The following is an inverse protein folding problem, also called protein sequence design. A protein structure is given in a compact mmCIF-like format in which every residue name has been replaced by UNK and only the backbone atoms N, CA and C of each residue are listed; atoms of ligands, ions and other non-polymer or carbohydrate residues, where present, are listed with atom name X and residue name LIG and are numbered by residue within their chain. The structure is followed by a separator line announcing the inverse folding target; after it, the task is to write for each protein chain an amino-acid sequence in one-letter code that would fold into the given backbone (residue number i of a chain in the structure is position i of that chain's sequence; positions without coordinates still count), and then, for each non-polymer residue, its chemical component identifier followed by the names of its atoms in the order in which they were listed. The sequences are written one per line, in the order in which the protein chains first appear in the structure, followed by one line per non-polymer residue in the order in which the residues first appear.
data_IF_465602369573
#
_entry.id   IF_465602369573
#
_cell.length_a   1.000
_cell.length_b   1.000
_cell.length_c   1.000
_cell.angle_alpha   90.00
_cell.angle_beta   90.00
_cell.angle_gamma   90.00
#
_symmetry.space_group_name_H-M   'P 1'
#
loop_
_entity.id
_entity.type
_entity.pdbx_description
1 polymer ?
#
# COMPACT_ATOMS: atom_id res chain seq x y z
N UNK A 1 9.46 -4.25 1.01
CA UNK A 1 8.70 -2.38 0.92
C UNK A 1 9.04 -1.63 1.22
N UNK A 2 9.64 -0.10 0.41
CA UNK A 2 10.29 0.37 0.84
C UNK A 2 11.00 1.54 -0.46
N UNK A 3 10.87 0.53 -1.68
CA UNK A 3 11.96 1.06 -2.56
C UNK A 3 11.16 2.57 -3.47
N UNK A 4 9.66 1.73 -3.63
CA UNK A 4 8.98 2.65 -4.77
C UNK A 4 8.28 3.82 -4.52
N UNK A 5 7.75 3.67 -3.54
CA UNK A 5 7.07 4.93 -3.11
C UNK A 5 8.19 6.59 -2.98
N UNK A 6 9.88 5.85 -2.58
CA UNK A 6 10.77 6.77 -2.55
C UNK A 6 11.29 7.29 -4.05
N UNK A 7 11.03 6.97 -4.99
CA UNK A 7 11.59 7.16 -6.14
C UNK A 7 10.66 8.15 -7.22
N UNK A 8 9.36 8.16 -6.83
CA UNK A 8 8.57 9.14 -7.33
C UNK A 8 7.78 10.40 -6.54
N UNK A 9 8.57 10.60 -5.28
CA UNK A 9 8.03 11.70 -4.77
C UNK A 9 8.98 12.00 -3.89
N UNK A 10 9.85 12.92 -3.91
CA UNK A 10 10.40 13.58 -2.74
C UNK A 10 9.91 13.38 -1.54
N UNK A 11 11.26 12.83 -0.78
CA UNK A 11 11.23 12.19 0.67
C UNK A 11 9.65 12.28 1.37
N UNK A 12 9.22 11.29 1.23
CA UNK A 12 7.69 11.34 1.81
C UNK A 12 8.26 11.26 3.66
N UNK A 13 7.65 11.92 4.60
CA UNK A 13 7.44 11.89 5.61
C UNK A 13 6.95 11.27 6.75
N UNK A 14 5.69 11.04 6.45
CA UNK A 14 4.68 9.96 7.08
C UNK A 14 4.06 9.65 6.47
N UNK A 15 3.71 8.14 6.89
CA UNK A 15 2.39 7.39 6.26
C UNK A 15 1.86 6.85 7.28
N UNK A 16 0.17 7.24 6.98
CA UNK A 16 -1.17 6.49 7.89
C UNK A 16 -1.85 5.83 6.86
N UNK A 17 -2.18 4.22 6.97
CA UNK A 17 -2.60 3.34 6.80
C UNK A 17 -4.44 3.42 7.24
N UNK A 18 -5.62 4.05 6.32
CA UNK A 18 -6.90 3.84 7.52
C UNK A 18 -7.30 2.56 7.47
N UNK A 19 -7.04 1.91 8.40
CA UNK A 19 -7.48 0.36 8.97
C UNK A 19 -8.60 0.15 8.58
N UNK A 20 -9.70 0.77 8.65
CA UNK A 20 -11.47 0.91 8.69
C UNK A 20 -11.11 0.81 6.89
N UNK A 21 -10.62 0.92 5.98
CA UNK A 21 -10.88 0.77 4.63
C UNK A 21 -10.06 -0.36 4.23
N UNK A 22 -9.53 -0.94 5.08
CA UNK A 22 -8.52 -1.97 4.76
C UNK A 22 -9.53 -3.57 4.16
N UNK A 23 -9.24 -4.09 3.43
CA UNK A 23 -10.29 -5.45 2.79
C UNK A 23 -9.05 -6.40 2.40
N UNK A 24 -9.64 -7.47 2.53
CA UNK A 24 -8.60 -8.74 2.37
C UNK A 24 -9.99 -9.56 1.23
N UNK A 25 -9.19 -10.05 -0.01
CA UNK A 25 -9.66 -10.99 -0.91
C UNK A 25 -9.04 -12.56 -1.69
N UNK A 26 -9.65 -13.37 -2.20
CA UNK A 26 -8.64 -14.24 -2.12
C UNK A 26 -8.73 -13.95 -3.55
N UNK A 27 -7.21 -14.41 -4.18
CA UNK A 27 -6.59 -14.54 -5.18
C UNK A 27 -6.43 -16.10 -5.56
N UNK A 28 -5.69 -16.56 -4.77
CA UNK A 28 -5.62 -18.41 -4.48
C UNK A 28 -5.01 -19.15 -3.37
N UNK A 29 -5.01 -20.21 -3.69
CA UNK A 29 -5.02 -21.01 -2.04
C UNK A 29 -3.14 -20.42 -2.23
N UNK A 30 -2.59 -19.21 -2.63
CA UNK A 30 -1.02 -19.55 -2.44
C UNK A 30 -0.80 -17.77 -2.04
N UNK A 31 -1.76 -17.22 -2.54
CA UNK A 31 -1.94 -15.38 -2.80
C UNK A 31 -3.44 -15.09 -2.31
N UNK A 32 -3.32 -13.87 -1.06
CA UNK A 32 -4.47 -12.79 -0.75
C UNK A 32 -3.84 -11.87 -1.33
N UNK A 33 -4.97 -11.43 -1.81
CA UNK A 33 -4.97 -9.16 -1.57
C UNK A 33 -5.30 -8.67 -1.12
N UNK A 34 -4.22 -7.80 -0.41
CA UNK A 34 -4.94 -6.48 0.70
C UNK A 34 -5.65 -5.67 -0.15
N UNK A 35 -6.44 -4.59 -0.10
CA UNK A 35 -6.45 -3.50 -1.03
C UNK A 35 -7.16 -2.12 0.42
N UNK A 36 -6.62 -1.06 0.27
CA UNK A 36 -7.17 -0.03 1.43
C UNK A 36 -7.00 1.42 0.43
N UNK A 37 -6.71 2.19 1.48
CA UNK A 37 -6.76 3.87 1.63
C UNK A 37 -5.51 3.95 2.50
N UNK A 38 -5.15 5.18 2.26
CA UNK A 38 -4.27 6.07 4.01
C UNK A 38 -3.76 6.90 2.87
N UNK A 39 -3.07 7.94 3.94
CA UNK A 39 -2.70 9.06 3.73
C UNK A 39 -0.80 9.56 3.69
N UNK A 40 -0.61 10.35 3.15
CA UNK A 40 1.06 10.93 3.19
C UNK A 40 1.01 11.74 3.56
N UNK A 41 2.24 12.23 4.22
CA UNK A 41 2.75 13.88 4.65
C UNK A 41 3.94 14.04 3.57
N UNK A 42 3.87 14.96 2.63
CA UNK A 42 4.75 15.43 1.61
C UNK A 42 4.59 16.62 1.72
N UNK A 43 6.02 17.53 1.58
CA UNK A 43 6.04 19.11 2.12
C UNK A 43 5.22 19.70 2.82
N UNK A 44 4.86 19.23 3.59
CA UNK A 44 3.63 19.76 4.65
C UNK A 44 2.66 19.79 4.60
N UNK A 45 2.10 19.15 3.15
CA UNK A 45 0.72 18.40 3.43
C UNK A 45 -0.09 16.84 2.87
N UNK A 46 -1.08 16.48 3.48
CA UNK A 46 -1.48 15.06 3.49
C UNK A 46 -2.12 15.04 1.63
N UNK A 47 -1.70 13.83 1.41
CA UNK A 47 -1.86 13.62 0.36
C UNK A 47 -3.09 12.24 0.46
N UNK A 48 -3.99 11.73 -0.26
CA UNK A 48 -4.42 10.53 -0.30
C UNK A 48 -3.95 9.81 -1.12
N UNK A 49 -4.07 8.05 -0.80
CA UNK A 49 -4.02 7.23 -1.73
C UNK A 49 -4.45 6.24 -1.85
N UNK A 50 -4.66 5.03 -2.45
CA UNK A 50 -5.65 3.97 -2.45
C UNK A 50 -4.13 2.56 -2.97
N UNK A 51 -4.13 1.84 -2.32
CA UNK A 51 -2.90 0.40 -2.38
C UNK A 51 -3.55 -0.75 -2.60
N UNK A 52 -3.14 -1.29 -3.51
CA UNK A 52 -3.21 -2.85 -4.04
C UNK A 52 -2.35 -3.71 -3.91
N UNK A 53 -2.33 -4.70 -3.41
CA UNK A 53 -1.27 -5.53 -2.75
C UNK A 53 -1.51 -6.86 -2.99
N UNK A 54 -0.70 -7.64 -3.46
CA UNK A 54 -0.84 -9.33 -3.43
C UNK A 54 0.44 -9.57 -2.72
N UNK A 55 -0.14 -10.26 -1.35
CA UNK A 55 0.42 -11.51 -0.91
C UNK A 55 0.49 -12.68 -0.59
N UNK A 56 1.94 -13.45 -0.59
CA UNK A 56 2.32 -14.63 -0.84
C UNK A 56 2.13 -15.19 0.66
N UNK A 57 0.92 -16.16 0.45
CA UNK A 57 0.42 -15.95 1.99
C UNK A 57 1.45 -17.85 2.77
N UNK A 58 1.89 -17.83 1.80
CA UNK A 58 3.00 -19.30 2.00
C UNK A 58 4.34 -19.17 2.75
N UNK A 59 4.19 -17.79 2.26
CA UNK A 59 5.52 -17.25 2.96
C UNK A 59 5.47 -15.88 3.71
N UNK A 60 4.38 -15.08 3.85
CA UNK A 60 4.24 -13.72 4.49
C UNK A 60 4.78 -12.80 3.66
N UNK A 61 5.72 -12.84 2.41
CA UNK A 61 6.08 -11.90 1.27
C UNK A 61 5.16 -11.29 0.84
N UNK A 62 5.73 -9.98 0.09
CA UNK A 62 4.40 -9.29 -0.73
C UNK A 62 5.06 -9.37 -2.18
N UNK A 63 4.36 -9.72 -3.33
CA UNK A 63 4.71 -10.43 -4.62
C UNK A 63 4.36 -9.44 -5.12
N UNK A 64 3.43 -8.40 -4.85
CA UNK A 64 3.30 -7.07 -5.80
C UNK A 64 2.49 -6.27 -5.48
N UNK A 65 2.96 -5.14 -4.96
CA UNK A 65 2.29 -3.90 -4.86
C UNK A 65 1.83 -2.71 -5.53
N UNK A 66 0.31 -2.21 -5.67
CA UNK A 66 0.30 -1.20 -6.56
C UNK A 66 0.16 -0.31 -5.70
N UNK A 67 0.57 1.50 -5.68
CA UNK A 67 -0.28 2.52 -5.53
C UNK A 67 -0.33 4.09 -6.21
N UNK A 68 -1.75 4.14 -6.28
CA UNK A 68 -2.29 4.76 -6.93
C UNK A 68 -2.67 6.19 -5.89
N UNK A 69 -2.66 7.41 -6.75
CA UNK A 69 -3.03 8.54 -5.44
C UNK A 69 -4.47 9.00 -6.25
N UNK A 70 -4.97 9.73 -5.29
CA UNK A 70 -6.56 10.43 -5.44
C UNK A 70 -6.41 11.67 -6.09
#
# INVERSE_FOLDING_TARGET
MSGDIKQAYGRVEKVIYSTDTTTEYFISNAEQGVKGQGQFLQSGGWKDFSYDCTVNIRNGTVAQSEYKLS
#
